data_IF_362042454810
#
_entry.id   IF_362042454810
#
_cell.length_a   1.000
_cell.length_b   1.000
_cell.length_c   1.000
_cell.angle_alpha   90.00
_cell.angle_beta   90.00
_cell.angle_gamma   90.00
#
_symmetry.space_group_name_H-M   'P 1'
#
loop_
_entity.id
_entity.type
_entity.pdbx_description
1 polymer ?
#
# COMPACT_ATOMS: atom_id res chain seq x y z
N UNK A 1 -36.37 6.10 16.69
CA UNK A 1 -37.24 5.01 15.55
C UNK A 1 -36.14 4.33 14.63
N UNK A 2 -35.82 3.60 14.71
CA UNK A 2 -34.05 2.56 13.77
C UNK A 2 -34.76 2.40 12.76
N UNK A 3 -34.38 2.98 10.96
CA UNK A 3 -34.31 2.55 10.06
C UNK A 3 -33.78 1.37 9.98
N UNK A 4 -34.72 0.97 8.31
CA UNK A 4 -34.66 -0.63 7.93
C UNK A 4 -33.00 -0.55 7.68
N UNK A 5 -31.90 -1.39 8.21
CA UNK A 5 -30.83 -1.14 7.68
C UNK A 5 -30.32 -2.90 6.69
N UNK A 6 -30.44 -2.09 5.33
CA UNK A 6 -29.95 -2.71 3.98
C UNK A 6 -28.56 -3.15 3.97
N UNK A 7 -28.25 -4.49 4.37
CA UNK A 7 -27.19 -4.82 4.35
C UNK A 7 -27.26 -6.51 3.69
N UNK A 8 -26.48 -6.22 2.17
CA UNK A 8 -26.54 -7.92 2.09
C UNK A 8 -26.00 -8.27 1.03
N UNK A 9 -25.21 -9.85 0.59
CA UNK A 9 -24.24 -9.58 -0.54
C UNK A 9 -24.88 -10.60 -0.83
N UNK A 10 -24.84 -11.12 -2.41
CA UNK A 10 -25.46 -12.18 -3.26
C UNK A 10 -24.86 -13.81 -2.56
N UNK A 11 -23.81 -13.63 -2.14
CA UNK A 11 -23.06 -15.19 -1.35
C UNK A 11 -23.61 -14.98 0.09
N UNK A 12 -23.71 -14.22 0.95
CA UNK A 12 -24.19 -14.02 2.58
C UNK A 12 -24.74 -15.41 2.82
N UNK A 13 -24.08 -16.04 4.06
CA UNK A 13 -24.04 -17.02 4.95
C UNK A 13 -23.69 -18.27 4.17
N UNK A 14 -23.02 -17.93 2.71
CA UNK A 14 -22.42 -19.30 2.08
C UNK A 14 -21.68 -20.01 3.37
N UNK A 15 -21.95 -21.29 3.09
CA UNK A 15 -21.49 -22.44 4.74
C UNK A 15 -19.99 -22.39 4.23
N UNK A 16 -19.19 -22.73 3.01
CA UNK A 16 -17.84 -23.18 2.76
C UNK A 16 -17.31 -21.63 2.98
N UNK A 17 -17.83 -20.02 2.54
CA UNK A 17 -17.13 -19.47 2.91
C UNK A 17 -17.20 -18.75 4.12
N UNK A 18 -18.37 -18.71 5.29
CA UNK A 18 -18.40 -19.06 6.47
C UNK A 18 -17.01 -19.90 7.54
N UNK A 19 -17.59 -20.82 7.01
CA UNK A 19 -16.15 -21.88 7.50
C UNK A 19 -14.46 -21.37 7.06
N UNK A 20 -14.24 -21.30 6.11
CA UNK A 20 -12.85 -20.88 5.67
C UNK A 20 -12.81 -19.11 6.90
N UNK A 21 -13.67 -18.13 6.79
CA UNK A 21 -13.78 -17.14 7.30
C UNK A 21 -13.55 -17.63 9.26
N UNK A 22 -13.74 -18.25 9.29
CA UNK A 22 -14.39 -18.87 11.10
C UNK A 22 -12.65 -19.83 11.20
N UNK A 23 -11.65 -19.81 10.51
CA UNK A 23 -10.76 -20.68 9.91
C UNK A 23 -9.63 -19.64 10.43
N UNK A 24 -9.67 -18.46 9.38
CA UNK A 24 -8.78 -17.64 9.58
C UNK A 24 -9.00 -16.86 10.32
N UNK A 25 -10.12 -16.19 10.98
CA UNK A 25 -10.21 -15.72 12.29
C UNK A 25 -9.39 -16.44 13.50
N UNK A 26 -9.76 -17.80 14.08
CA UNK A 26 -8.50 -18.77 14.62
C UNK A 26 -7.32 -18.17 14.36
N UNK A 27 -6.97 -18.54 12.94
CA UNK A 27 -5.43 -18.08 12.91
C UNK A 27 -4.48 -16.81 13.24
N UNK A 28 -5.63 -16.10 12.41
CA UNK A 28 -5.28 -14.61 13.32
C UNK A 28 -5.13 -14.12 14.50
N UNK A 29 -5.83 -15.44 15.45
CA UNK A 29 -6.17 -15.06 17.14
C UNK A 29 -4.89 -15.80 17.36
N UNK A 30 -4.58 -17.05 16.95
CA UNK A 30 -3.88 -18.19 17.57
C UNK A 30 -2.34 -17.60 17.32
N UNK A 31 -1.85 -17.20 15.89
CA UNK A 31 -0.59 -16.73 16.01
C UNK A 31 -0.23 -15.02 16.45
N UNK A 32 -1.14 -14.57 17.28
CA UNK A 32 -1.42 -12.90 17.35
C UNK A 32 -1.03 -12.34 16.39
N UNK A 33 -1.47 -12.71 15.35
CA UNK A 33 -0.74 -11.89 14.32
C UNK A 33 -1.61 -9.97 13.93
N UNK A 34 -2.57 -9.49 14.63
CA UNK A 34 -2.71 -8.23 15.03
C UNK A 34 -1.24 -7.70 15.88
N UNK A 35 -1.21 -8.46 16.69
CA UNK A 35 0.22 -7.63 17.88
C UNK A 35 1.44 -7.71 17.25
N UNK A 36 1.60 -8.90 16.41
CA UNK A 36 2.72 -8.73 15.52
C UNK A 36 3.22 -7.74 14.62
N UNK A 37 1.62 -7.70 13.77
CA UNK A 37 1.84 -6.26 12.86
C UNK A 37 2.11 -5.34 12.99
N UNK A 38 1.34 -4.91 14.46
CA UNK A 38 1.76 -3.57 14.78
C UNK A 38 2.83 -3.54 15.22
N UNK A 39 3.72 -4.34 15.81
CA UNK A 39 5.61 -4.28 16.31
C UNK A 39 6.14 -4.53 14.82
N UNK A 40 5.73 -4.36 13.60
CA UNK A 40 6.45 -4.52 12.17
C UNK A 40 5.88 -3.40 11.69
N UNK A 41 4.93 -2.62 12.25
CA UNK A 41 4.53 -1.39 11.30
C UNK A 41 5.32 -0.10 12.11
N UNK A 42 5.65 -0.49 13.15
CA UNK A 42 6.70 0.65 13.46
C UNK A 42 8.12 0.86 12.65
N UNK A 43 8.91 -0.39 12.42
CA UNK A 43 9.56 -0.81 11.16
C UNK A 43 9.55 -0.39 10.00
N UNK A 44 8.32 -0.93 9.20
CA UNK A 44 7.75 -0.14 8.18
C UNK A 44 7.25 1.47 7.79
N UNK A 45 7.17 2.10 9.31
CA UNK A 45 7.08 3.43 9.04
C UNK A 45 8.44 4.33 9.21
N UNK A 46 9.55 3.61 9.43
CA UNK A 46 10.30 3.93 9.84
C UNK A 46 11.15 3.88 8.74
N UNK A 47 11.03 2.87 8.06
CA UNK A 47 11.27 2.57 6.38
C UNK A 47 11.15 3.42 5.40
N UNK A 48 9.67 3.60 5.80
CA UNK A 48 8.99 4.60 4.44
C UNK A 48 9.13 5.95 4.57
N UNK A 49 9.54 6.23 6.13
CA UNK A 49 10.71 7.67 5.93
C UNK A 49 11.23 7.75 5.44
N UNK A 50 12.48 7.03 4.87
CA UNK A 50 13.37 6.82 4.30
C UNK A 50 12.47 7.33 2.35
N UNK A 51 11.84 6.64 1.93
CA UNK A 51 10.97 6.32 0.85
C UNK A 51 10.68 8.01 0.46
N UNK A 52 10.34 8.62 1.59
CA UNK A 52 9.26 9.88 1.58
C UNK A 52 10.92 11.03 1.16
N UNK A 53 11.78 10.43 1.13
CA UNK A 53 13.13 11.60 0.78
C UNK A 53 13.35 11.45 -0.50
N UNK A 54 12.22 10.79 -1.46
CA UNK A 54 13.30 10.45 -3.08
C UNK A 54 12.21 11.97 -3.69
N UNK A 55 12.76 12.22 -4.48
CA UNK A 55 12.46 13.76 -5.37
C UNK A 55 10.62 13.68 -5.55
N UNK A 56 10.56 12.27 -6.55
CA UNK A 56 9.29 12.39 -7.11
C UNK A 56 7.95 11.91 -5.70
N UNK A 57 8.25 12.01 -4.49
CA UNK A 57 7.19 11.44 -2.96
C UNK A 57 7.00 12.81 -2.55
N UNK A 58 6.34 13.56 -2.58
CA UNK A 58 5.67 14.60 -1.63
C UNK A 58 5.37 14.41 -0.21
N UNK A 59 5.00 13.26 0.05
CA UNK A 59 3.96 12.56 1.08
C UNK A 59 4.31 11.17 1.50
N UNK A 60 4.48 10.62 2.54
CA UNK A 60 3.82 9.28 2.96
C UNK A 60 2.84 8.98 3.83
N UNK A 61 1.47 8.65 3.70
CA UNK A 61 0.35 8.56 4.95
C UNK A 61 0.12 7.35 4.96
N UNK A 62 0.06 6.86 6.04
CA UNK A 62 0.24 5.54 6.81
C UNK A 62 -0.37 5.69 8.13
N UNK A 63 -0.97 4.65 8.50
CA UNK A 63 -1.52 3.79 9.53
C UNK A 63 -1.28 2.40 10.13
N UNK A 64 -0.48 1.94 10.85
CA UNK A 64 -0.17 1.11 11.02
C UNK A 64 -0.16 0.06 8.88
N UNK A 65 -0.07 -0.94 8.61
CA UNK A 65 -0.46 -1.90 7.70
C UNK A 65 -0.57 -0.94 6.49
N UNK A 66 -1.35 0.26 6.72
CA UNK A 66 -2.08 0.29 5.70
C UNK A 66 -1.31 2.18 5.21
N UNK A 67 -0.85 2.44 3.72
CA UNK A 67 -0.98 3.62 3.72
C UNK A 67 -0.59 3.94 1.99
N UNK A 68 -0.10 5.28 1.59
CA UNK A 68 0.13 5.73 0.67
C UNK A 68 0.97 6.57 0.35
N UNK A 69 1.70 6.68 -1.40
CA UNK A 69 2.43 7.20 -1.22
C UNK A 69 2.51 8.23 -2.28
N UNK A 70 2.28 9.59 -1.76
CA UNK A 70 1.78 10.58 -3.10
C UNK A 70 3.02 10.88 -3.82
N UNK A 71 2.48 10.71 -5.10
CA UNK A 71 3.89 11.35 -6.28
C UNK A 71 3.13 12.72 -6.60
N UNK A 72 3.98 13.23 -6.77
CA UNK A 72 3.93 14.77 -7.10
C UNK A 72 5.09 14.98 -7.98
N UNK A 73 4.77 16.23 -8.89
CA UNK A 73 5.83 16.81 -10.17
C UNK A 73 6.98 18.04 -9.28
N UNK A 74 6.83 18.64 -8.04
CA UNK A 74 7.21 19.30 -7.21
C UNK A 74 7.17 19.24 -5.59
N UNK A 75 7.62 18.79 -5.19
CA UNK A 75 8.45 18.09 -4.15
C UNK A 75 7.87 19.78 -2.67
N UNK A 76 8.45 20.64 -3.08
CA UNK A 76 8.23 21.89 -2.19
C UNK A 76 7.43 22.53 -1.97
N UNK A 77 6.29 22.51 -3.69
CA UNK A 77 5.96 23.22 -3.74
C UNK A 77 4.30 22.05 -3.29
N UNK A 78 4.54 20.65 -3.24
CA UNK A 78 3.44 19.74 -3.25
C UNK A 78 2.63 20.19 -4.35
N UNK A 79 3.27 20.16 -5.78
CA UNK A 79 2.54 20.55 -6.88
C UNK A 79 2.12 19.03 -8.01
N UNK A 80 1.01 19.21 -7.79
CA UNK A 80 0.95 17.87 -8.91
C UNK A 80 0.97 17.45 -10.14
N UNK A 81 0.95 16.60 -10.60
CA UNK A 81 1.03 16.53 -11.94
C UNK A 81 -0.59 16.72 -12.86
N UNK A 82 -0.13 17.52 -13.95
CA UNK A 82 -1.35 18.05 -14.27
C UNK A 82 -2.58 16.67 -15.28
N UNK A 83 -1.65 15.74 -15.89
CA UNK A 83 -2.40 14.20 -16.07
C UNK A 83 -2.53 13.55 -15.02
N UNK A 84 -3.40 13.86 -14.31
CA UNK A 84 -3.56 12.84 -12.98
C UNK A 84 -3.83 11.51 -13.26
N UNK A 85 -2.71 10.73 -12.55
CA UNK A 85 -2.97 9.54 -12.61
C UNK A 85 -1.93 8.84 -13.73
N UNK A 86 -1.48 9.59 -14.89
CA UNK A 86 -0.71 8.62 -15.95
C UNK A 86 0.85 8.87 -15.05
N UNK A 87 1.47 9.44 -14.16
CA UNK A 87 2.63 9.21 -13.17
C UNK A 87 2.79 7.89 -12.24
N UNK A 88 0.91 7.86 -11.53
CA UNK A 88 1.02 6.68 -10.93
C UNK A 88 0.80 5.36 -11.46
N UNK A 89 0.17 5.51 -13.18
CA UNK A 89 0.03 4.48 -13.86
C UNK A 89 1.16 3.81 -13.88
N UNK A 90 2.37 4.89 -14.34
CA UNK A 90 3.95 4.58 -15.03
C UNK A 90 4.70 4.01 -13.60
N UNK A 91 4.40 4.39 -12.22
CA UNK A 91 5.14 3.85 -11.00
C UNK A 91 4.68 2.54 -11.06
N UNK A 92 3.34 2.12 -11.21
CA UNK A 92 2.42 0.89 -10.49
C UNK A 92 3.30 -0.18 -12.01
N UNK A 93 3.11 -0.02 -12.58
CA UNK A 93 3.68 -0.57 -13.64
C UNK A 93 5.22 -1.17 -13.52
N UNK A 94 6.10 -0.15 -13.36
CA UNK A 94 7.41 -0.53 -12.78
C UNK A 94 7.57 -1.18 -11.63
N UNK A 95 6.61 -1.12 -10.60
CA UNK A 95 6.36 -2.15 -9.49
C UNK A 95 6.23 -3.16 -9.65
N UNK A 96 5.44 -3.33 -10.89
CA UNK A 96 4.68 -4.97 -11.06
C UNK A 96 5.99 -5.64 -11.76
N UNK A 97 7.21 -4.75 -13.00
CA UNK A 97 8.16 -5.33 -13.50
C UNK A 97 9.00 -5.64 -12.19
N UNK A 98 9.36 -5.17 -11.17
CA UNK A 98 10.11 -5.57 -10.11
C UNK A 98 9.57 -6.26 -9.21
N UNK A 99 8.72 -7.10 -9.04
CA UNK A 99 7.86 -8.00 -8.57
C UNK A 99 7.40 -7.78 -7.26
N UNK A 100 7.01 -5.66 -7.18
CA UNK A 100 6.09 -5.34 -5.89
C UNK A 100 4.86 -4.96 -6.82
N UNK A 101 3.79 -5.73 -6.26
CA UNK A 101 1.91 -5.29 -6.35
C UNK A 101 1.70 -4.07 -5.73
N UNK A 102 1.55 -3.23 -6.39
CA UNK A 102 0.55 -1.95 -5.75
C UNK A 102 -0.07 -1.25 -6.54
N UNK A 103 -0.97 -0.87 -5.65
CA UNK A 103 -2.74 0.06 -6.54
C UNK A 103 -2.30 1.11 -6.32
N UNK A 104 -2.13 2.09 -7.84
CA UNK A 104 -2.14 3.34 -8.16
C UNK A 104 -3.60 3.59 -8.39
N UNK A 105 -3.74 5.02 -7.66
CA UNK A 105 -5.09 5.82 -7.75
C UNK A 105 -4.81 7.19 -7.58
N UNK A 106 -4.99 7.06 -8.83
CA UNK A 106 -4.80 9.04 -9.21
C UNK A 106 -3.06 8.58 -9.59
N UNK A 107 -2.40 9.65 -8.94
CA UNK A 107 -1.15 9.50 -8.20
C UNK A 107 -0.42 9.44 -7.29
N UNK A 108 -1.44 8.68 -6.09
CA UNK A 108 -1.39 7.68 -4.95
C UNK A 108 -0.97 6.47 -4.88
N UNK A 109 0.02 5.90 -4.48
CA UNK A 109 0.73 4.37 -4.70
C UNK A 109 -0.04 3.85 -3.02
N UNK A 110 -0.59 3.16 -3.28
CA UNK A 110 -1.41 2.67 -1.98
C UNK A 110 -0.59 0.98 -1.64
N UNK A 111 -0.15 0.64 -0.63
CA UNK A 111 -0.03 -0.30 0.00
C UNK A 111 -0.80 -1.05 1.13
N UNK A 112 -0.93 -2.55 1.76
CA UNK A 112 -1.97 -2.65 2.60
C UNK A 112 -0.92 -4.49 2.30
N UNK A 113 0.41 -4.56 2.96
CA UNK A 113 0.91 -5.91 3.08
C UNK A 113 -0.27 -6.77 4.25
N UNK A 114 -0.13 -8.29 3.80
CA UNK A 114 -0.88 -9.10 4.77
C UNK A 114 -0.24 -9.11 5.86
N UNK A 115 -1.06 -9.15 7.33
CA UNK A 115 -0.57 -9.59 8.85
C UNK A 115 0.81 -10.28 8.71
N UNK A 116 0.63 -10.95 8.30
CA UNK A 116 2.25 -12.09 8.39
C UNK A 116 3.51 -11.29 8.12
N UNK A 117 3.56 -10.16 7.31
CA UNK A 117 4.55 -9.40 7.09
C UNK A 117 5.43 -9.10 8.16
N UNK A 118 6.92 -9.78 8.18
CA UNK A 118 7.88 -9.16 8.72
C UNK A 118 8.78 -8.30 8.27
N UNK A 119 10.19 -8.26 9.20
CA UNK A 119 10.88 -6.97 8.81
C UNK A 119 12.27 -7.40 7.34
N UNK A 120 12.33 -8.69 7.17
CA UNK A 120 12.47 -8.84 5.99
C UNK A 120 11.85 -8.77 4.48
N UNK A 121 10.25 -8.64 4.57
CA UNK A 121 9.85 -8.33 4.03
C UNK A 121 9.34 -7.20 3.53
N UNK A 122 9.61 -6.04 4.49
CA UNK A 122 9.53 -4.63 4.85
C UNK A 122 10.89 -4.04 4.35
N UNK A 123 11.58 -4.85 4.24
CA UNK A 123 13.18 -4.55 3.67
C UNK A 123 12.79 -4.59 1.39
N UNK A 124 12.32 -5.62 1.53
CA UNK A 124 12.16 -6.08 0.01
C UNK A 124 11.21 -5.49 -0.24
N UNK A 125 10.08 -4.50 -0.07
CA UNK A 125 8.70 -3.84 -0.26
C UNK A 125 9.34 -2.25 -0.34
N UNK A 126 10.53 -2.00 0.72
CA UNK A 126 11.05 -0.53 0.44
C UNK A 126 12.13 -0.33 -0.87
N UNK A 127 13.06 -1.64 -0.78
CA UNK A 127 14.11 -2.03 -2.16
C UNK A 127 13.27 -1.91 -3.54
N UNK A 128 12.19 -2.55 -3.88
CA UNK A 128 11.74 -2.64 -5.12
C UNK A 128 11.12 -1.39 -5.48
N UNK A 129 10.09 -0.71 -4.29
CA UNK A 129 9.38 0.38 -4.53
C UNK A 129 10.27 1.29 -4.63
N UNK A 130 11.46 1.70 -3.97
CA UNK A 130 12.57 2.81 -4.44
C UNK A 130 13.12 2.94 -5.61
N UNK A 131 13.14 1.40 -5.96
CA UNK A 131 13.81 1.06 -7.91
C UNK A 131 12.87 1.76 -8.59
N UNK A 132 10.98 1.37 -8.23
CA UNK A 132 10.38 2.18 -9.06
C UNK A 132 10.30 3.28 -9.26
N UNK A 133 10.57 3.75 -7.99
CA UNK A 133 10.45 5.43 -8.12
C UNK A 133 11.35 5.91 -8.80
N UNK A 134 12.88 5.33 -8.97
CA UNK A 134 14.02 5.88 -9.70
C UNK A 134 13.64 5.99 -11.02
N UNK A 135 13.00 4.64 -11.58
CA UNK A 135 12.87 4.45 -12.79
C UNK A 135 11.62 4.98 -13.15
N UNK A 136 10.61 5.66 -12.66
CA UNK A 136 9.37 6.51 -13.07
C UNK A 136 10.13 7.81 -13.21
N UNK A 137 10.89 8.08 -12.11
CA UNK A 137 11.67 9.55 -12.23
C UNK A 137 12.46 9.36 -13.24
N UNK A 138 12.88 8.63 -13.86
CA UNK A 138 14.20 8.89 -14.98
C UNK A 138 13.02 8.78 -16.44
N UNK A 139 11.83 7.91 -16.19
CA UNK A 139 11.31 7.71 -17.12
C UNK A 139 10.25 9.48 -17.58
N UNK A 140 9.70 10.10 -16.33
CA UNK A 140 9.38 11.50 -16.96
C UNK A 140 9.74 12.50 -17.14
N UNK A 141 11.37 12.69 -16.55
CA UNK A 141 12.26 13.58 -17.15
C UNK A 141 12.70 13.85 -18.16
N UNK A 142 12.66 12.36 -19.42
CA UNK A 142 13.36 12.02 -20.27
C UNK A 142 12.05 12.56 -21.77
N UNK A 143 10.85 12.47 -20.81
CA UNK A 143 9.55 12.84 -21.58
C UNK A 143 8.89 14.34 -21.72
#
# INVERSE_FOLDING_TARGET
EGGEFYHGYTYSGHPVACAVSLENLKVIKEENLIEQSSQVSVYLEQQMREIEKHPLVGEVRMKSFIGAVELVKDKEKMEMFEDTGVVGTICRDYCIENGLVMRAVRDGMIFCPPLIFNNSHVDELCEKLKKSLDQTHNHISKS
#
